data_IF_257799896812
#
_entry.id   IF_257799896812
#
_cell.length_a   1.000
_cell.length_b   1.000
_cell.length_c   1.000
_cell.angle_alpha   90.00
_cell.angle_beta   90.00
_cell.angle_gamma   90.00
#
_symmetry.space_group_name_H-M   'P 1'
#
loop_
_entity.id
_entity.type
_entity.pdbx_description
1 polymer ?
#
# COMPACT_ATOMS: atom_id res chain seq x y z
N UNK A 1 7.46 20.09 -35.01
CA UNK A 1 7.10 18.78 -34.05
C UNK A 1 5.94 19.29 -32.68
N UNK A 2 5.66 19.19 -32.50
CA UNK A 2 4.97 19.56 -30.95
C UNK A 2 4.68 18.09 -30.26
N UNK A 3 5.07 18.23 -29.55
CA UNK A 3 5.38 16.31 -28.42
C UNK A 3 4.04 17.24 -27.73
N UNK A 4 2.83 16.60 -27.49
CA UNK A 4 2.03 16.59 -26.41
C UNK A 4 2.32 15.51 -25.62
N UNK A 5 2.95 15.90 -24.34
CA UNK A 5 2.75 15.34 -23.03
C UNK A 5 1.84 14.42 -22.68
N UNK A 6 1.19 13.44 -22.18
CA UNK A 6 0.43 13.36 -21.36
C UNK A 6 0.07 13.98 -20.19
N UNK A 7 -0.94 14.64 -19.74
CA UNK A 7 -1.07 15.08 -18.74
C UNK A 7 -0.50 14.91 -17.34
N UNK A 8 0.04 15.24 -16.27
CA UNK A 8 0.81 14.35 -15.38
C UNK A 8 -0.09 14.02 -14.96
N UNK A 9 0.37 12.86 -13.82
CA UNK A 9 -1.06 12.28 -13.20
C UNK A 9 -0.84 13.18 -12.09
N UNK A 10 -2.35 13.18 -11.67
CA UNK A 10 -2.98 13.88 -10.42
C UNK A 10 -3.22 13.41 -9.25
N UNK A 11 -1.84 13.98 -8.44
CA UNK A 11 -2.26 13.21 -7.16
C UNK A 11 -2.48 14.08 -6.15
N UNK A 12 -2.73 14.96 -6.47
CA UNK A 12 -4.04 15.65 -5.57
C UNK A 12 -5.31 15.45 -5.38
N UNK A 13 -5.74 15.11 -6.59
CA UNK A 13 -6.89 14.88 -6.86
C UNK A 13 -7.20 13.51 -5.92
N UNK A 14 -6.37 12.43 -6.47
CA UNK A 14 -5.82 11.23 -5.86
C UNK A 14 -5.71 10.91 -4.30
N UNK A 15 -5.32 11.83 -3.71
CA UNK A 15 -5.10 12.14 -2.40
C UNK A 15 -6.39 12.62 -1.38
N UNK A 16 -7.22 13.83 -2.02
CA UNK A 16 -8.26 14.29 -1.88
C UNK A 16 -9.26 13.30 -1.69
N UNK A 17 -9.94 12.29 -2.78
CA UNK A 17 -10.71 11.25 -3.24
C UNK A 17 -10.12 10.53 -1.75
N UNK A 18 -9.12 9.72 -1.48
CA UNK A 18 -8.69 8.56 -0.20
C UNK A 18 -8.54 9.53 0.86
N UNK A 19 -8.82 10.80 1.13
CA UNK A 19 -9.52 11.58 2.19
C UNK A 19 -10.44 11.61 2.73
N UNK A 20 -11.31 11.66 1.38
CA UNK A 20 -13.01 11.40 1.41
C UNK A 20 -13.74 10.41 2.38
N UNK A 21 -12.72 9.46 1.21
CA UNK A 21 -12.95 8.29 1.27
C UNK A 21 -12.73 7.64 2.75
N UNK A 22 -11.61 7.99 3.77
CA UNK A 22 -11.55 8.01 5.02
C UNK A 22 -12.46 8.43 6.16
N UNK A 23 -12.87 9.96 5.86
CA UNK A 23 -13.70 10.88 6.47
C UNK A 23 -15.31 9.58 6.23
N UNK A 24 -15.41 9.44 5.15
CA UNK A 24 -16.87 8.15 5.23
C UNK A 24 -16.17 6.79 5.92
N UNK A 25 -14.93 6.84 6.49
CA UNK A 25 -14.66 5.64 7.34
C UNK A 25 -15.05 4.35 6.73
N UNK A 26 -14.88 4.24 5.13
CA UNK A 26 -14.95 3.36 4.25
C UNK A 26 -13.64 2.42 4.21
N UNK A 27 -13.96 1.13 4.90
CA UNK A 27 -13.16 -0.26 4.60
C UNK A 27 -12.23 -0.15 2.94
N UNK A 28 -10.75 -0.05 3.24
CA UNK A 28 -9.91 0.46 2.15
C UNK A 28 -9.23 -0.76 1.64
N UNK A 29 -9.07 -1.57 0.55
CA UNK A 29 -8.52 -2.50 0.40
C UNK A 29 -7.26 -1.94 -0.47
N UNK A 30 -6.02 -1.53 -0.10
CA UNK A 30 -4.67 -1.58 -0.99
C UNK A 30 -4.01 -2.55 -1.37
N UNK A 31 -3.88 -1.90 -2.95
CA UNK A 31 -2.51 -2.69 -3.19
C UNK A 31 -1.47 -1.91 -3.31
N UNK A 32 -0.08 -2.50 -2.59
CA UNK A 32 1.09 -1.60 -3.25
C UNK A 32 2.06 -2.18 -3.93
N UNK A 33 3.09 -1.50 -4.85
CA UNK A 33 3.67 -2.08 -5.70
C UNK A 33 5.05 -1.55 -5.43
N UNK A 34 6.58 -2.01 -6.33
CA UNK A 34 7.74 -1.52 -6.05
C UNK A 34 7.96 0.01 -6.47
N UNK A 35 7.35 0.57 -7.46
CA UNK A 35 6.86 2.12 -7.65
C UNK A 35 5.59 2.47 -6.12
N UNK A 36 6.12 3.47 -5.47
CA UNK A 36 5.73 3.49 -4.56
C UNK A 36 4.25 4.42 -4.91
N UNK A 37 3.21 3.67 -4.75
CA UNK A 37 1.91 3.57 -4.89
C UNK A 37 1.18 2.99 -4.14
N UNK A 38 -0.28 3.30 -4.25
CA UNK A 38 -1.03 2.47 -3.76
C UNK A 38 -2.30 2.31 -5.10
N UNK A 39 -2.48 1.30 -4.80
CA UNK A 39 -3.94 1.30 -5.53
C UNK A 39 -5.17 0.77 -4.37
N UNK A 40 -6.06 1.75 -4.44
CA UNK A 40 -6.91 2.13 -3.08
C UNK A 40 -8.02 1.15 -3.67
N UNK A 41 -9.10 0.67 -3.63
CA UNK A 41 -10.51 0.03 -3.71
C UNK A 41 -11.19 -0.44 -2.38
N UNK A 42 -12.51 0.01 -2.46
CA UNK A 42 -13.83 0.00 -1.55
C UNK A 42 -14.94 -0.87 -2.41
N UNK A 43 -16.00 -1.24 -1.93
CA UNK A 43 -16.74 -1.83 -2.41
C UNK A 43 -17.65 -0.56 -3.36
N UNK A 44 -17.57 0.63 -3.90
CA UNK A 44 -17.75 1.19 -4.21
C UNK A 44 -17.18 2.18 -6.14
N UNK A 45 -15.47 2.07 -5.59
CA UNK A 45 -14.33 1.97 -6.53
C UNK A 45 -13.33 1.12 -6.36
N UNK A 46 -12.56 0.79 -7.42
CA UNK A 46 -11.85 0.03 -8.25
C UNK A 46 -10.81 0.83 -8.40
N UNK A 47 -9.48 0.82 -8.16
CA UNK A 47 -7.99 0.93 -8.70
C UNK A 47 -7.72 2.31 -8.68
N UNK A 48 -8.44 3.17 -7.77
CA UNK A 48 -7.66 4.71 -7.61
C UNK A 48 -5.97 4.48 -7.47
N UNK A 49 -5.40 4.90 -8.35
CA UNK A 49 -4.23 4.81 -8.52
C UNK A 49 -3.34 6.19 -7.02
N UNK A 50 -3.11 5.78 -5.90
CA UNK A 50 -2.09 7.07 -5.59
C UNK A 50 -0.96 7.08 -5.14
N UNK A 51 0.10 8.17 -5.61
CA UNK A 51 1.39 8.04 -5.58
C UNK A 51 1.77 8.06 -3.86
N UNK A 52 2.43 7.27 -2.96
CA UNK A 52 3.54 7.66 -1.98
C UNK A 52 4.50 8.15 -1.49
N UNK A 53 4.57 9.24 -1.01
CA UNK A 53 6.17 9.25 -0.13
C UNK A 53 5.75 8.81 1.44
N UNK A 54 6.38 9.03 2.11
CA UNK A 54 6.72 8.34 3.66
C UNK A 54 5.26 9.29 4.67
N UNK A 55 5.12 10.54 4.04
CA UNK A 55 4.06 10.52 4.91
C UNK A 55 2.93 10.24 4.44
N UNK A 56 2.44 10.01 3.22
CA UNK A 56 1.22 9.69 2.76
C UNK A 56 0.64 8.16 3.35
N UNK A 57 2.27 7.36 3.16
CA UNK A 57 2.30 5.92 3.70
C UNK A 57 1.86 6.14 5.18
N UNK A 58 2.59 6.70 6.22
CA UNK A 58 1.95 6.52 7.78
C UNK A 58 0.40 6.77 7.88
N UNK A 59 0.22 7.96 7.15
CA UNK A 59 -0.97 8.50 7.17
C UNK A 59 -2.03 7.21 6.57
N UNK A 60 -1.60 6.53 5.35
CA UNK A 60 -2.45 5.48 5.65
C UNK A 60 -2.61 4.53 6.56
N UNK A 61 -1.32 3.73 7.10
CA UNK A 61 -1.27 2.68 7.87
C UNK A 61 -2.17 3.23 9.35
N UNK A 62 -2.13 4.89 9.68
CA UNK A 62 -2.79 5.36 10.76
C UNK A 62 -3.62 5.53 10.46
N UNK A 63 -4.72 5.41 9.13
CA UNK A 63 -5.88 5.32 8.88
C UNK A 63 -6.53 3.86 9.33
N UNK A 64 -6.34 2.98 8.27
CA UNK A 64 -6.15 2.09 8.56
C UNK A 64 -6.44 1.22 10.00
N UNK A 65 -5.45 1.78 10.86
CA UNK A 65 -5.47 1.11 12.20
C UNK A 65 -6.10 1.62 12.68
N UNK A 66 -6.67 2.99 13.09
CA UNK A 66 -7.15 3.81 14.14
C UNK A 66 -8.63 4.23 13.61
N UNK A 67 -8.61 4.25 12.03
CA UNK A 67 -9.91 4.83 11.60
C UNK A 67 -9.55 6.56 11.19
N UNK A 68 -8.68 7.10 12.13
CA UNK A 68 -8.81 8.39 11.72
C UNK A 68 -8.35 9.43 10.70
N UNK A 69 -8.86 10.19 9.83
CA UNK A 69 -8.94 10.44 8.19
C UNK A 69 -7.91 11.63 8.33
N UNK A 70 -7.54 12.24 9.39
CA UNK A 70 -6.49 13.59 9.77
C UNK A 70 -5.14 13.23 9.05
N UNK A 71 -4.40 14.03 8.19
CA UNK A 71 -4.08 13.91 7.00
C UNK A 71 -2.50 14.60 7.92
N UNK A 72 -2.27 15.05 8.83
CA UNK A 72 -1.36 16.12 9.31
C UNK A 72 -0.46 16.47 8.44
N UNK A 73 -1.01 17.11 7.02
CA UNK A 73 0.35 17.74 6.51
C UNK A 73 0.48 17.24 5.05
N UNK A 74 0.09 15.95 5.12
CA UNK A 74 0.92 15.47 3.89
C UNK A 74 0.69 16.21 2.75
N UNK A 75 1.86 16.13 2.08
CA UNK A 75 1.99 17.06 0.80
C UNK A 75 1.83 16.05 -0.49
N UNK A 76 1.00 15.66 -1.04
CA UNK A 76 0.63 15.13 -2.01
C UNK A 76 1.84 14.89 -3.16
N UNK A 77 2.09 16.15 -3.87
CA UNK A 77 2.98 16.66 -4.71
C UNK A 77 4.46 16.43 -4.52
N UNK A 78 4.86 16.29 -3.30
CA UNK A 78 6.30 15.85 -2.46
C UNK A 78 6.48 14.12 -3.37
N UNK A 79 7.48 14.77 -3.96
CA UNK A 79 8.38 13.24 -4.64
C UNK A 79 8.74 13.07 -3.81
N UNK A 80 9.01 11.97 -3.23
CA UNK A 80 10.22 10.90 -2.60
C UNK A 80 11.18 9.52 -3.42
N UNK A 81 11.89 9.39 -3.65
CA UNK A 81 12.62 8.14 -3.85
C UNK A 81 12.51 6.86 -2.92
N UNK A 82 11.91 5.83 -3.10
CA UNK A 82 11.49 4.97 -1.95
C UNK A 82 12.14 3.27 -2.90
N UNK A 83 13.08 3.40 -3.10
CA UNK A 83 13.33 1.90 -3.49
C UNK A 83 12.82 1.10 -2.74
N UNK A 84 12.68 -0.17 -3.57
CA UNK A 84 12.03 -1.75 -3.17
C UNK A 84 10.58 -1.03 -1.92
N UNK A 85 10.03 -0.30 -2.01
CA UNK A 85 8.85 0.00 -1.61
C UNK A 85 8.37 -0.86 -1.20
N UNK A 86 7.78 -1.78 -1.60
CA UNK A 86 7.05 -3.18 -1.13
C UNK A 86 7.64 -3.97 -0.25
N UNK A 87 8.73 -4.37 -0.76
CA UNK A 87 9.51 -5.18 0.89
C UNK A 87 9.80 -4.32 1.75
N UNK A 88 10.19 -2.58 1.59
CA UNK A 88 10.03 -1.93 2.83
C UNK A 88 9.08 -2.21 3.60
N UNK A 89 7.80 -1.69 3.08
CA UNK A 89 6.61 -1.34 3.78
C UNK A 89 6.28 -2.87 4.39
N UNK A 90 5.98 -4.19 4.00
CA UNK A 90 6.15 -5.14 4.69
C UNK A 90 7.14 -5.28 5.75
N UNK A 91 8.23 -5.34 5.58
CA UNK A 91 8.92 -5.32 6.94
C UNK A 91 8.66 -4.51 7.80
N UNK A 92 8.55 -3.43 7.71
CA UNK A 92 7.92 -2.15 8.58
C UNK A 92 6.44 -2.84 9.51
N UNK A 93 5.82 -3.42 8.85
CA UNK A 93 4.25 -3.76 9.26
C UNK A 93 4.73 -5.25 10.23
N UNK A 94 5.53 -6.10 9.67
CA UNK A 94 6.31 -7.33 10.20
C UNK A 94 6.69 -7.00 11.53
N UNK A 95 7.65 -5.70 11.53
CA UNK A 95 8.39 -5.17 12.69
C UNK A 95 7.43 -4.57 13.91
N UNK A 96 6.33 -3.67 13.55
CA UNK A 96 5.49 -3.21 13.90
C UNK A 96 4.42 -4.59 14.63
N UNK A 97 4.48 -5.84 14.14
CA UNK A 97 3.67 -6.78 14.38
C UNK A 97 2.32 -6.87 14.11
N UNK A 98 2.05 -6.66 13.28
CA UNK A 98 1.02 -6.35 12.41
C UNK A 98 0.61 -7.78 12.14
N UNK A 99 -0.77 -7.95 11.99
CA UNK A 99 -1.52 -9.33 11.38
C UNK A 99 -1.37 -9.40 10.05
N UNK A 100 -0.01 -10.65 9.53
CA UNK A 100 0.03 -10.77 8.37
C UNK A 100 -0.20 -12.26 7.99
N UNK A 101 -0.70 -12.52 6.87
CA UNK A 101 -1.03 -13.72 6.83
C UNK A 101 -0.79 -14.23 5.28
N UNK A 102 0.52 -15.55 5.09
CA UNK A 102 0.55 -16.06 4.29
C UNK A 102 -0.90 -16.25 3.50
N UNK A 103 -0.92 -15.28 1.60
CA UNK A 103 -2.39 -16.39 1.10
C UNK A 103 -1.66 -18.05 0.17
N UNK A 104 -1.99 -19.00 0.98
CA UNK A 104 -2.40 -19.82 0.31
C UNK A 104 -1.86 -20.01 -1.28
N UNK A 105 -1.59 -20.87 -2.43
CA UNK A 105 -1.68 -21.07 -3.77
C UNK A 105 -1.83 -22.21 -3.53
N UNK A 106 -2.87 -22.76 -4.98
CA UNK A 106 -2.87 -24.02 -4.87
C UNK A 106 -2.06 -24.44 -6.02
N UNK A 107 -0.80 -24.14 -6.18
CA UNK A 107 0.39 -24.02 -7.10
C UNK A 107 1.23 -23.69 -6.16
N UNK A 108 2.51 -24.18 -6.07
CA UNK A 108 4.06 -23.75 -5.30
C UNK A 108 4.60 -22.97 -6.36
N UNK A 109 4.12 -22.85 -7.72
CA UNK A 109 5.32 -22.62 -8.60
C UNK A 109 5.18 -21.46 -9.39
N UNK A 110 4.60 -20.22 -8.28
CA UNK A 110 4.89 -19.15 -8.89
C UNK A 110 6.44 -17.75 -8.41
N UNK A 111 7.08 -17.63 -9.05
CA UNK A 111 7.98 -16.61 -8.66
C UNK A 111 7.50 -15.23 -7.58
N UNK A 112 6.66 -15.98 -6.97
CA UNK A 112 6.30 -14.72 -6.14
C UNK A 112 5.00 -15.28 -4.40
N UNK A 113 5.19 -14.22 -3.41
CA UNK A 113 4.58 -15.07 -2.53
C UNK A 113 3.42 -13.62 -1.87
N UNK A 114 2.43 -13.86 -1.84
CA UNK A 114 1.06 -13.28 -1.53
C UNK A 114 1.09 -12.98 -0.18
N UNK A 115 0.53 -11.90 0.43
CA UNK A 115 0.46 -11.86 1.66
C UNK A 115 -0.49 -11.06 2.27
N UNK A 116 -1.26 -11.12 2.90
CA UNK A 116 -2.12 -9.88 3.30
C UNK A 116 -2.11 -9.25 4.63
N UNK A 117 -1.57 -8.08 5.07
CA UNK A 117 -2.03 -7.10 6.29
C UNK A 117 -3.05 -6.77 6.69
N UNK A 118 -4.08 -7.52 8.01
CA UNK A 118 -4.84 -6.90 8.36
C UNK A 118 -5.10 -5.86 9.10
N UNK A 119 -6.79 -5.15 9.03
CA UNK A 119 -6.44 -3.93 9.73
C UNK A 119 -7.67 -3.30 10.19
N UNK A 120 -8.57 -2.81 11.62
CA UNK A 120 -9.65 -2.66 11.01
C UNK A 120 -10.33 -1.53 10.53
N UNK A 121 -9.55 -1.04 9.81
CA UNK A 121 -10.38 0.17 8.41
C UNK A 121 -10.21 -0.64 7.26
N UNK A 122 -9.18 -1.64 7.38
CA UNK A 122 -9.07 -2.30 5.48
C UNK A 122 -7.91 -3.62 5.66
N UNK A 123 -7.60 -3.65 4.68
CA UNK A 123 -6.24 -4.44 4.34
C UNK A 123 -5.49 -4.00 3.48
N UNK A 124 -4.18 -4.46 3.44
CA UNK A 124 -2.82 -3.95 2.42
C UNK A 124 -2.72 -5.55 1.76
N UNK A 125 -2.42 -5.80 1.03
CA UNK A 125 -2.42 -6.90 -0.18
C UNK A 125 -0.74 -6.63 -0.79
N UNK A 126 0.17 -7.47 -0.70
CA UNK A 126 1.65 -7.66 -1.13
C UNK A 126 1.41 -8.62 -2.31
N UNK A 127 2.84 -8.66 -3.18
CA UNK A 127 2.35 -9.00 -4.43
C UNK A 127 4.53 -8.95 -4.24
N UNK A 128 5.25 -9.82 -2.97
CA UNK A 128 6.59 -9.92 -3.25
C UNK A 128 7.46 -11.02 -4.35
N UNK A 129 8.45 -10.61 -4.97
CA UNK A 129 8.99 -11.62 -5.67
C UNK A 129 9.21 -12.74 -4.44
N UNK A 130 9.67 -14.11 -4.80
CA UNK A 130 10.34 -15.39 -3.89
C UNK A 130 11.48 -15.21 -4.10
N UNK A 131 12.36 -14.64 -2.90
CA UNK A 131 13.61 -14.41 -2.91
C UNK A 131 13.92 -14.99 -1.88
N UNK A 132 15.28 -15.95 -1.63
CA UNK A 132 16.09 -16.22 -0.01
C UNK A 132 15.65 -15.75 1.10
N UNK A 133 15.99 -14.03 1.00
CA UNK A 133 16.31 -13.43 2.09
C UNK A 133 15.04 -13.05 2.55
N UNK A 134 14.07 -13.07 1.48
CA UNK A 134 12.33 -12.59 1.92
C UNK A 134 11.73 -14.05 2.88
N UNK A 135 12.27 -15.13 2.51
CA UNK A 135 11.19 -16.56 2.87
C UNK A 135 11.81 -16.68 4.18
N UNK A 136 13.31 -16.23 3.83
CA UNK A 136 14.44 -16.26 5.63
C UNK A 136 13.50 -15.62 6.57
N UNK A 137 13.13 -14.30 6.23
CA UNK A 137 12.96 -13.39 7.02
C UNK A 137 10.99 -13.41 7.68
N UNK A 138 10.53 -14.23 6.20
CA UNK A 138 8.85 -14.20 6.85
C UNK A 138 9.05 -15.21 7.79
N UNK A 139 9.58 -16.86 7.30
CA UNK A 139 10.11 -18.04 7.94
C UNK A 139 10.13 -17.32 9.74
N UNK A 140 11.10 -16.14 9.74
CA UNK A 140 12.18 -16.09 11.51
C UNK A 140 10.97 -15.35 11.94
N UNK A 141 9.87 -15.00 11.59
CA UNK A 141 9.02 -13.82 11.89
C UNK A 141 7.01 -14.92 12.00
N UNK A 142 7.13 -16.36 11.83
CA UNK A 142 6.35 -16.90 12.02
C UNK A 142 5.25 -16.89 10.92
N UNK A 143 5.62 -16.16 9.77
CA UNK A 143 4.35 -15.78 8.48
C UNK A 143 4.91 -16.63 7.63
#
# INVERSE_FOLDING_TARGET
>A
MNIILPPAYDNEAAHLQVKQLMEQKKNLSIRVDDIPCAWISNSDMTRLKYMLNTASWNWIINYLETGNPDDFRVFPLQEESLPDFQTTALKELVDKKYKIYRIPFLRETQPYINLIAVFKFGKIYFRIRQTHPIVEYLNSNNI
#
